data_IF_656820578744
#
_entry.id   IF_656820578744
#
_cell.length_a   1.000
_cell.length_b   1.000
_cell.length_c   1.000
_cell.angle_alpha   90.00
_cell.angle_beta   90.00
_cell.angle_gamma   90.00
#
_symmetry.space_group_name_H-M   'P 1'
#
loop_
_entity.id
_entity.type
_entity.pdbx_description
1 polymer ?
#
# COMPACT_ATOMS: atom_id res chain seq x y z
N UNK A 1 -6.30 -18.36 21.78
CA UNK A 1 -7.47 -17.67 21.95
C UNK A 1 -7.72 -16.15 21.57
N UNK A 2 -7.48 -15.85 20.21
CA UNK A 2 -8.32 -14.94 19.58
C UNK A 2 -9.13 -14.30 20.07
N UNK A 3 -9.03 -13.11 20.72
CA UNK A 3 -9.78 -11.72 21.24
C UNK A 3 -11.26 -12.03 20.44
N UNK A 4 -12.95 -12.54 20.52
CA UNK A 4 -13.46 -12.34 19.79
C UNK A 4 -13.48 -10.75 19.14
N UNK A 5 -13.61 -10.08 18.20
CA UNK A 5 -13.68 -9.06 17.48
C UNK A 5 -15.02 -8.53 17.83
N UNK A 6 -15.58 -7.26 17.98
CA UNK A 6 -16.47 -6.62 18.49
C UNK A 6 -17.49 -6.72 16.89
N UNK A 7 -18.61 -7.13 17.07
CA UNK A 7 -19.77 -7.32 15.88
C UNK A 7 -19.54 -6.22 14.77
N UNK A 8 -19.04 -5.14 14.86
CA UNK A 8 -19.09 -3.63 14.10
C UNK A 8 -17.81 -4.20 13.85
N UNK A 9 -16.65 -4.95 14.00
CA UNK A 9 -15.42 -5.53 13.48
C UNK A 9 -15.36 -6.11 12.25
N UNK A 10 -16.14 -7.46 12.87
CA UNK A 10 -16.68 -8.54 12.11
C UNK A 10 -17.66 -7.75 11.22
N UNK A 11 -18.41 -7.07 10.75
CA UNK A 11 -18.82 -6.50 10.03
C UNK A 11 -18.06 -5.78 8.60
N UNK A 12 -17.02 -4.69 9.42
CA UNK A 12 -16.10 -3.95 8.68
C UNK A 12 -15.29 -5.18 8.17
N UNK A 13 -14.91 -6.15 8.51
CA UNK A 13 -13.86 -7.07 7.91
C UNK A 13 -14.50 -8.01 6.79
N UNK A 14 -15.72 -7.88 6.98
CA UNK A 14 -16.61 -9.10 5.50
C UNK A 14 -16.78 -8.10 4.58
N UNK A 15 -17.12 -6.68 4.76
CA UNK A 15 -17.34 -5.62 4.07
C UNK A 15 -15.94 -5.71 2.86
N UNK A 16 -14.74 -5.38 3.93
CA UNK A 16 -13.34 -5.03 3.27
C UNK A 16 -13.11 -6.80 2.29
N UNK A 17 -13.65 -7.66 2.83
CA UNK A 17 -13.47 -8.97 2.05
C UNK A 17 -14.29 -8.85 0.44
N UNK A 18 -15.70 -8.51 1.08
CA UNK A 18 -16.35 -8.49 -0.06
C UNK A 18 -16.46 -7.33 -1.30
N UNK A 19 -15.73 -6.19 -0.89
CA UNK A 19 -15.43 -5.22 -1.79
C UNK A 19 -14.55 -5.21 -2.73
N UNK A 20 -13.20 -6.36 -2.03
CA UNK A 20 -12.36 -6.31 -2.55
C UNK A 20 -12.32 -6.83 -4.01
N UNK A 21 -13.07 -8.16 -4.16
CA UNK A 21 -13.68 -8.70 -4.72
C UNK A 21 -14.60 -8.08 -5.89
N UNK A 22 -15.58 -7.92 -5.47
CA UNK A 22 -16.75 -7.73 -6.46
C UNK A 22 -17.15 -5.96 -6.25
N UNK A 23 -16.78 -5.44 -5.61
CA UNK A 23 -17.30 -3.56 -5.37
C UNK A 23 -17.72 -3.29 -4.45
N UNK A 24 -18.22 -2.17 -4.28
CA UNK A 24 -19.33 -1.40 -3.59
C UNK A 24 -20.78 -2.09 -3.96
N UNK A 25 -20.62 -1.51 -5.14
CA UNK A 25 -22.32 -1.65 -6.11
C UNK A 25 -22.74 -3.10 -6.11
N UNK A 26 -22.29 -4.09 -6.03
CA UNK A 26 -22.52 -5.42 -6.14
C UNK A 26 -22.55 -6.14 -5.15
N UNK A 27 -21.57 -5.23 -3.64
CA UNK A 27 -22.26 -6.04 -2.52
C UNK A 27 -23.48 -5.65 -1.80
N UNK A 28 -24.31 -6.45 -1.30
CA UNK A 28 -25.40 -5.92 -0.56
C UNK A 28 -25.59 -6.16 0.84
N UNK A 29 -26.58 -5.27 1.42
CA UNK A 29 -26.37 -5.70 3.15
C UNK A 29 -27.05 -6.97 4.00
N UNK A 30 -27.28 -7.89 2.15
CA UNK A 30 -27.72 -9.60 3.00
C UNK A 30 -26.08 -10.11 2.71
N UNK A 31 -25.67 -9.61 2.26
CA UNK A 31 -24.45 -10.45 1.69
C UNK A 31 -23.61 -10.04 2.99
N UNK A 32 -22.94 -8.94 3.44
CA UNK A 32 -22.46 -8.58 4.42
C UNK A 32 -23.31 -9.34 5.81
N UNK A 33 -24.34 -9.45 5.72
CA UNK A 33 -25.04 -10.23 7.06
C UNK A 33 -24.77 -11.54 7.57
N UNK A 34 -25.22 -12.08 6.36
CA UNK A 34 -24.90 -13.54 5.83
C UNK A 34 -23.28 -13.85 6.21
N UNK A 35 -22.67 -13.02 6.03
CA UNK A 35 -20.88 -13.19 5.67
C UNK A 35 -20.27 -13.35 7.77
N UNK A 36 -21.29 -12.38 8.06
CA UNK A 36 -20.94 -12.78 9.42
C UNK A 36 -21.84 -13.59 10.31
N UNK A 37 -22.99 -13.66 10.04
CA UNK A 37 -23.41 -14.59 10.05
C UNK A 37 -24.82 -14.32 11.32
N UNK A 38 -25.09 -12.66 11.03
CA UNK A 38 -25.92 -12.18 11.81
C UNK A 38 -27.40 -12.11 11.18
N UNK A 39 -28.75 -11.66 11.44
CA UNK A 39 -29.51 -11.22 10.67
C UNK A 39 -29.79 -9.66 10.26
N UNK A 40 -30.23 -9.07 9.30
CA UNK A 40 -30.20 -7.67 8.54
C UNK A 40 -29.93 -6.67 9.44
N UNK A 41 -31.50 -6.81 10.65
CA UNK A 41 -31.65 -6.04 11.69
C UNK A 41 -30.79 -5.69 12.54
N UNK A 42 -29.80 -6.81 12.80
CA UNK A 42 -28.82 -6.05 13.74
C UNK A 42 -27.59 -5.56 12.73
N UNK A 43 -27.35 -5.96 11.71
CA UNK A 43 -26.60 -5.43 11.42
C UNK A 43 -27.03 -3.71 10.73
N UNK A 44 -28.09 -3.50 10.88
CA UNK A 44 -28.82 -2.20 10.83
C UNK A 44 -28.58 -1.64 12.48
N UNK A 45 -28.40 -2.22 13.62
CA UNK A 45 -28.27 -1.58 14.76
C UNK A 45 -26.53 -0.93 14.81
N UNK A 46 -25.91 -1.96 14.10
CA UNK A 46 -24.18 -1.32 14.17
C UNK A 46 -24.08 0.20 13.07
N UNK A 47 -24.55 -0.14 11.76
CA UNK A 47 -24.66 1.23 10.61
C UNK A 47 -26.08 1.48 9.98
N UNK A 48 -26.10 2.64 9.86
CA UNK A 48 -27.76 3.31 9.59
C UNK A 48 -28.02 2.93 8.02
N UNK A 49 -27.07 2.39 7.10
CA UNK A 49 -27.34 1.97 5.84
C UNK A 49 -25.56 1.55 5.42
N UNK A 50 -25.27 1.11 4.47
CA UNK A 50 -24.10 0.49 3.71
C UNK A 50 -23.67 1.68 3.18
N UNK A 51 -24.14 2.83 3.08
CA UNK A 51 -22.75 4.28 2.95
C UNK A 51 -22.04 4.56 4.19
N UNK A 52 -22.61 4.20 5.42
CA UNK A 52 -22.08 4.24 6.67
C UNK A 52 -20.91 3.05 6.87
N UNK A 53 -21.55 1.88 6.45
CA UNK A 53 -19.98 0.46 6.85
C UNK A 53 -18.67 1.40 5.63
N UNK A 54 -19.21 2.08 4.66
CA UNK A 54 -18.17 2.38 3.38
C UNK A 54 -17.36 3.13 4.34
N UNK A 55 -17.84 4.36 4.92
CA UNK A 55 -17.39 5.40 5.76
C UNK A 55 -16.07 5.17 6.38
N UNK A 56 -17.11 3.97 7.14
CA UNK A 56 -16.07 3.32 8.32
C UNK A 56 -15.04 2.36 7.99
N UNK A 57 -15.01 1.77 6.65
CA UNK A 57 -14.17 1.55 6.58
C UNK A 57 -12.93 2.44 5.50
N UNK A 58 -13.10 2.99 5.03
CA UNK A 58 -12.39 4.04 4.79
C UNK A 58 -11.84 4.44 5.71
N UNK A 59 -12.63 5.20 6.61
CA UNK A 59 -11.30 5.78 7.80
C UNK A 59 -10.64 4.83 8.36
N UNK A 60 -11.13 3.43 8.48
CA UNK A 60 -10.02 2.54 9.44
C UNK A 60 -9.25 1.77 8.29
N UNK A 61 -9.62 2.16 6.88
CA UNK A 61 -8.11 1.49 6.17
C UNK A 61 -7.31 3.02 6.05
N UNK A 62 -7.64 4.48 6.62
CA UNK A 62 -6.73 5.15 6.33
C UNK A 62 -6.38 5.54 7.67
N UNK A 63 -6.05 5.42 8.87
CA UNK A 63 -6.13 4.89 9.97
C UNK A 63 -4.62 4.32 9.89
N UNK A 64 -5.03 3.14 9.70
CA UNK A 64 -4.05 1.97 9.25
C UNK A 64 -3.26 2.01 8.64
N UNK A 65 -3.32 2.81 7.36
CA UNK A 65 -2.35 3.06 6.27
C UNK A 65 -0.98 4.25 7.08
N UNK A 66 -2.07 5.26 8.08
CA UNK A 66 -1.11 6.30 8.65
C UNK A 66 -0.35 5.77 9.57
N UNK A 67 -0.97 4.77 10.10
CA UNK A 67 -0.07 4.30 11.32
C UNK A 67 1.24 3.24 11.07
N UNK A 68 1.49 3.00 9.89
CA UNK A 68 2.04 1.17 9.57
C UNK A 68 2.82 1.65 8.50
N UNK A 69 2.21 2.99 7.61
CA UNK A 69 3.19 3.12 6.20
C UNK A 69 4.62 3.71 6.57
N UNK A 70 5.75 2.95 5.61
CA UNK A 70 6.75 3.87 6.25
C UNK A 70 6.88 5.02 5.06
N UNK A 71 6.08 5.80 3.86
CA UNK A 71 5.86 6.27 3.08
C UNK A 71 5.15 7.74 3.99
N UNK A 72 3.96 7.16 5.14
CA UNK A 72 3.50 8.33 4.93
C UNK A 72 3.96 8.65 6.92
N UNK A 73 5.18 8.05 6.78
CA UNK A 73 6.22 8.61 8.17
C UNK A 73 7.66 8.86 7.73
N UNK A 74 7.66 9.19 6.59
CA UNK A 74 9.37 9.43 5.87
C UNK A 74 9.05 11.04 7.11
N UNK A 75 10.81 10.81 7.59
CA UNK A 75 11.50 12.36 7.85
C UNK A 75 12.63 11.83 7.94
N UNK A 76 12.72 12.67 6.42
CA UNK A 76 14.29 12.66 6.39
C UNK A 76 15.31 13.93 6.42
N UNK A 77 14.65 14.54 7.80
CA UNK A 77 15.48 15.31 8.12
C UNK A 77 16.34 15.18 10.08
N UNK A 78 15.21 14.00 10.42
CA UNK A 78 15.36 12.84 11.38
C UNK A 78 16.49 12.12 11.25
N UNK A 79 17.93 12.16 12.69
CA UNK A 79 18.58 11.40 12.45
C UNK A 79 18.31 9.67 12.90
N UNK A 80 17.36 9.65 13.55
CA UNK A 80 16.90 8.34 14.04
C UNK A 80 15.91 7.58 12.88
N UNK A 81 15.61 8.49 12.24
CA UNK A 81 14.99 7.76 10.52
C UNK A 81 15.87 7.28 9.72
N UNK A 82 17.25 8.36 9.72
CA UNK A 82 18.00 8.00 8.41
C UNK A 82 19.04 7.59 8.99
N UNK A 83 19.68 7.12 10.45
CA UNK A 83 20.33 6.33 10.63
C UNK A 83 20.77 5.13 9.93
N UNK A 84 19.83 4.28 9.59
CA UNK A 84 19.97 2.30 8.74
C UNK A 84 19.96 2.73 7.38
N UNK A 85 19.94 4.22 6.84
CA UNK A 85 19.81 4.18 5.44
C UNK A 85 21.49 4.89 4.95
N UNK A 86 22.04 5.22 6.10
CA UNK A 86 23.61 6.08 5.85
C UNK A 86 24.47 5.48 4.97
N UNK A 87 24.19 3.89 5.22
CA UNK A 87 25.27 2.78 4.47
C UNK A 87 24.14 1.66 3.35
N UNK A 88 23.56 2.54 2.55
CA UNK A 88 22.64 1.66 1.86
C UNK A 88 23.81 1.04 0.66
N UNK A 89 23.18 -0.09 0.71
CA UNK A 89 23.84 -1.04 -0.17
C UNK A 89 22.71 -1.12 -1.08
N UNK A 90 23.08 -1.57 -2.37
CA UNK A 90 22.37 -2.13 -3.46
C UNK A 90 21.28 -3.86 -2.68
N UNK A 91 22.07 -4.32 -1.87
CA UNK A 91 21.42 -5.51 -1.55
C UNK A 91 20.10 -4.89 -0.12
N UNK A 92 20.85 -4.37 0.37
CA UNK A 92 19.92 -3.61 1.40
C UNK A 92 18.61 -3.12 1.18
N UNK A 93 18.68 -2.24 -0.13
CA UNK A 93 17.80 -1.94 -1.00
C UNK A 93 16.82 -2.74 -1.41
N UNK A 94 17.48 -4.22 -2.25
CA UNK A 94 16.57 -5.21 -2.86
C UNK A 94 15.83 -5.91 -1.68
N UNK A 95 16.22 -6.06 -0.12
CA UNK A 95 15.85 -6.89 0.65
C UNK A 95 14.77 -5.81 1.42
N UNK A 96 14.82 -4.43 1.74
CA UNK A 96 13.92 -3.91 1.90
C UNK A 96 12.50 -3.79 1.06
N UNK A 97 12.95 -3.62 -0.30
CA UNK A 97 11.91 -3.36 -1.21
C UNK A 97 11.34 -4.66 -1.53
N UNK A 98 11.77 -5.82 -1.19
CA UNK A 98 11.07 -7.18 -1.21
C UNK A 98 10.63 -7.21 -0.17
N UNK A 99 10.86 -7.17 0.89
CA UNK A 99 10.23 -7.13 2.44
C UNK A 99 8.59 -6.25 2.13
N UNK A 100 8.73 -5.14 1.90
CA UNK A 100 7.56 -4.61 1.56
C UNK A 100 6.35 -4.74 1.00
N UNK A 101 6.94 -5.47 -0.73
CA UNK A 101 6.24 -5.66 -1.43
C UNK A 101 5.41 -7.17 -0.76
N UNK A 102 6.22 -8.11 -0.39
CA UNK A 102 5.68 -9.15 0.41
C UNK A 102 4.43 -9.08 1.48
N UNK A 103 5.18 -7.83 2.13
CA UNK A 103 3.91 -7.25 3.31
C UNK A 103 2.68 -6.88 2.36
N UNK A 104 2.75 -6.39 1.10
CA UNK A 104 1.90 -5.39 0.64
C UNK A 104 0.79 -6.53 -0.53
N UNK A 105 1.33 -7.81 -0.54
CA UNK A 105 0.60 -8.54 -1.52
C UNK A 105 0.02 -9.55 -0.77
N UNK A 106 0.60 -9.86 0.46
CA UNK A 106 -0.01 -10.80 1.45
C UNK A 106 -0.28 -10.92 2.46
N UNK A 107 -0.16 -9.42 3.04
CA UNK A 107 -1.15 -9.13 4.30
C UNK A 107 -2.21 -9.25 3.93
N UNK A 108 -3.41 -9.93 4.31
CA UNK A 108 -4.73 -9.54 3.49
C UNK A 108 -5.82 -8.60 4.07
N UNK A 109 -5.23 -7.76 5.10
CA UNK A 109 -6.08 -6.47 4.83
C UNK A 109 -5.72 -5.03 4.26
N UNK A 110 -3.75 -5.45 4.02
CA UNK A 110 -3.02 -4.84 2.94
C UNK A 110 -3.72 -4.78 1.95
N UNK A 111 -3.36 -6.16 1.48
CA UNK A 111 -3.95 -6.33 -0.23
C UNK A 111 -5.65 -6.48 -0.66
N UNK A 112 -6.49 -6.58 0.36
CA UNK A 112 -7.65 -6.33 0.08
C UNK A 112 -8.29 -4.73 0.04
N UNK A 113 -7.67 -3.91 0.69
CA UNK A 113 -7.66 -2.73 0.91
C UNK A 113 -7.30 -1.41 -0.32
N UNK A 114 -5.83 -2.46 -0.82
CA UNK A 114 -5.50 -2.10 -1.94
C UNK A 114 -6.34 -2.48 -3.21
N UNK A 115 -6.36 -3.29 -3.37
CA UNK A 115 -8.07 -4.26 -4.44
C UNK A 115 -8.95 -3.13 -4.32
N UNK A 116 -9.69 -2.87 -3.09
CA UNK A 116 -10.84 -2.54 -3.11
C UNK A 116 -10.91 -0.78 -3.73
N UNK A 117 -9.94 -0.34 -3.12
CA UNK A 117 -9.47 1.32 -3.59
C UNK A 117 -9.33 1.16 -5.47
N UNK A 118 -8.22 0.08 -5.42
CA UNK A 118 -8.20 -0.48 -7.37
C UNK A 118 -9.38 -0.20 -8.22
N UNK A 119 -10.41 -1.37 -7.67
CA UNK A 119 -11.68 -1.09 -7.96
C UNK A 119 -13.06 0.29 -8.30
N UNK A 120 -12.91 0.85 -7.16
CA UNK A 120 -13.61 1.88 -6.51
C UNK A 120 -13.22 2.77 -7.16
N UNK A 121 -11.97 3.06 -7.40
CA UNK A 121 -11.25 5.12 -7.76
C UNK A 121 -11.47 5.71 -8.59
N UNK A 122 -12.29 4.79 -9.92
CA UNK A 122 -13.29 5.76 -10.85
C UNK A 122 -14.45 5.91 -10.43
N UNK A 123 -15.14 5.56 -9.24
CA UNK A 123 -16.65 5.72 -8.90
C UNK A 123 -16.84 6.37 -7.50
N UNK A 124 -15.45 6.67 -6.77
CA UNK A 124 -15.74 7.18 -5.80
C UNK A 124 -14.43 8.11 -5.64
N UNK A 125 -14.68 9.40 -5.94
CA UNK A 125 -13.69 10.39 -5.43
C UNK A 125 -12.77 10.76 -4.32
N UNK A 126 -13.48 10.46 -3.26
CA UNK A 126 -12.85 10.06 -1.94
C UNK A 126 -11.33 9.07 -1.96
N UNK A 127 -11.66 7.76 -2.38
CA UNK A 127 -11.05 6.39 -2.77
C UNK A 127 -10.11 6.86 -3.48
N UNK A 128 -10.34 7.24 -4.66
CA UNK A 128 -9.51 8.10 -5.86
C UNK A 128 -8.43 8.98 -5.27
N UNK A 129 -8.64 9.61 -4.32
CA UNK A 129 -7.73 10.59 -3.77
C UNK A 129 -6.64 9.71 -2.31
N UNK A 130 -7.39 9.08 -1.94
CA UNK A 130 -6.76 7.77 -1.01
C UNK A 130 -5.74 7.31 -2.13
N UNK A 131 -6.11 6.26 -3.20
CA UNK A 131 -5.26 5.57 -4.24
C UNK A 131 -4.25 6.50 -4.38
N UNK A 132 -4.35 8.25 -5.06
CA UNK A 132 -3.47 8.63 -5.46
C UNK A 132 -2.39 9.11 -4.14
N UNK A 133 -2.77 9.15 -3.09
CA UNK A 133 -1.77 9.72 -2.22
C UNK A 133 -1.22 8.31 -1.83
N UNK A 134 -1.39 7.10 -1.71
CA UNK A 134 -0.92 6.04 -1.13
C UNK A 134 -0.10 5.44 -2.18
N UNK A 135 -0.16 5.46 -3.66
CA UNK A 135 0.42 4.59 -4.60
C UNK A 135 1.52 6.03 -5.49
N UNK A 136 1.03 7.75 -5.38
CA UNK A 136 2.10 8.06 -5.92
C UNK A 136 2.40 9.21 -5.29
N UNK A 137 1.40 10.41 -4.22
CA UNK A 137 2.09 11.34 -3.48
C UNK A 137 3.23 10.83 -2.52
N UNK A 138 2.63 9.86 -1.75
CA UNK A 138 3.46 9.64 -0.27
C UNK A 138 4.92 8.90 -1.07
N UNK A 139 4.59 7.79 -1.69
CA UNK A 139 5.37 6.93 -2.42
C UNK A 139 7.00 8.04 -3.18
N UNK A 140 6.56 8.81 -3.94
CA UNK A 140 7.10 10.12 -4.65
C UNK A 140 8.02 10.95 -3.47
N UNK A 141 7.06 11.19 -2.82
CA UNK A 141 7.94 12.01 -1.34
C UNK A 141 8.78 11.03 -0.71
N UNK A 142 8.31 10.01 -0.67
CA UNK A 142 9.55 8.77 0.04
C UNK A 142 10.92 8.82 -0.83
N UNK A 143 10.75 8.61 -1.81
CA UNK A 143 12.00 8.09 -2.61
C UNK A 143 12.61 9.41 -2.85
N UNK A 144 11.87 10.26 -2.90
CA UNK A 144 12.91 11.64 -3.44
C UNK A 144 13.65 12.03 -2.30
N UNK A 145 12.99 12.10 -1.33
CA UNK A 145 13.91 12.29 -0.04
C UNK A 145 14.89 11.41 0.21
N UNK A 146 14.82 10.01 -0.18
CA UNK A 146 15.70 9.04 -0.01
C UNK A 146 16.48 9.00 -1.05
N UNK A 147 16.66 9.75 -2.46
CA UNK A 147 17.37 9.89 -3.55
C UNK A 147 18.52 11.15 -3.08
N UNK A 148 17.60 12.30 -2.80
CA UNK A 148 18.18 13.79 -2.09
C UNK A 148 19.31 12.90 -1.15
N UNK A 149 18.72 12.27 0.23
CA UNK A 149 19.45 11.74 1.17
C UNK A 149 20.63 11.07 0.94
N UNK A 150 21.03 9.77 0.11
CA UNK A 150 22.01 9.10 -0.53
C UNK A 150 22.89 10.14 -1.82
N UNK A 151 22.01 11.20 -2.70
CA UNK A 151 23.44 12.08 -3.44
C UNK A 151 23.99 13.00 -2.09
N UNK A 152 23.70 13.59 -1.20
CA UNK A 152 24.36 14.33 -0.31
C UNK A 152 25.22 13.43 0.34
N UNK A 153 25.02 12.02 0.66
CA UNK A 153 26.51 11.41 1.00
C UNK A 153 26.84 10.87 0.44
N UNK A 154 27.13 11.36 -1.23
CA UNK A 154 27.91 10.90 -2.05
C UNK A 154 27.63 9.26 -2.41
N UNK A 155 26.95 8.74 -2.23
CA UNK A 155 26.32 7.04 -2.63
C UNK A 155 25.78 6.96 -4.02
N UNK A 156 24.95 8.41 -4.17
CA UNK A 156 24.62 8.32 -5.66
C UNK A 156 25.16 9.71 -6.37
N UNK A 157 25.13 9.69 -7.78
CA UNK A 157 25.90 10.86 -8.47
C UNK A 157 24.91 12.17 -8.41
N UNK A 158 24.93 12.85 -9.10
CA UNK A 158 24.48 14.22 -8.91
C UNK A 158 23.41 14.36 -9.95
N UNK A 159 22.11 13.89 -9.70
CA UNK A 159 21.01 14.52 -11.30
C UNK A 159 20.08 14.71 -10.29
N UNK A 160 18.72 14.44 -11.25
CA UNK A 160 17.40 15.52 -10.87
C UNK A 160 16.64 14.19 -10.00
N UNK A 161 16.61 14.80 -8.42
CA UNK A 161 16.08 13.49 -7.42
C UNK A 161 15.29 12.96 -8.12
N UNK A 162 13.40 13.86 -8.46
CA UNK A 162 12.83 13.71 -8.89
C UNK A 162 12.47 12.55 -9.73
N UNK A 163 13.20 12.53 -10.61
CA UNK A 163 13.34 12.20 -12.21
C UNK A 163 14.11 10.42 -11.61
N UNK A 164 14.95 10.78 -10.82
CA UNK A 164 15.15 9.49 -9.95
C UNK A 164 14.49 8.52 -9.69
N UNK A 165 13.73 9.26 -8.35
CA UNK A 165 12.90 8.61 -7.66
C UNK A 165 11.76 7.95 -8.54
N UNK A 166 11.39 8.54 -9.54
CA UNK A 166 10.09 8.15 -10.83
C UNK A 166 10.67 6.75 -11.11
N UNK A 167 12.13 7.16 -11.60
CA UNK A 167 12.66 5.93 -12.40
C UNK A 167 12.84 4.43 -11.32
N UNK A 168 12.99 5.24 -10.08
CA UNK A 168 13.18 3.72 -9.16
C UNK A 168 11.84 3.55 -8.54
N UNK A 169 10.77 4.04 -7.87
CA UNK A 169 9.47 3.31 -7.69
C UNK A 169 8.30 3.33 -8.22
N UNK A 170 8.28 3.91 -9.47
CA UNK A 170 6.87 3.96 -10.36
C UNK A 170 6.80 2.75 -11.18
N UNK A 171 7.93 2.01 -11.53
CA UNK A 171 7.63 0.70 -12.71
C UNK A 171 7.39 -0.26 -11.50
N UNK A 172 7.66 -0.12 -9.64
CA UNK A 172 7.25 -1.69 -9.26
C UNK A 172 5.66 -1.50 -8.85
N UNK A 173 5.15 -0.25 -8.71
CA UNK A 173 3.71 -0.12 -8.58
C UNK A 173 2.78 -0.65 -9.84
N UNK A 174 3.70 -0.89 -11.32
CA UNK A 174 2.88 -1.39 -12.24
C UNK A 174 3.09 -3.10 -11.73
N UNK A 175 4.38 -3.77 -11.20
CA UNK A 175 4.51 -4.76 -11.29
C UNK A 175 3.29 -4.94 -10.09
N UNK A 176 3.27 -4.48 -9.09
CA UNK A 176 2.30 -4.88 -8.12
C UNK A 176 0.84 -4.94 -8.33
N UNK A 177 0.23 -4.29 -9.51
CA UNK A 177 -0.82 -4.35 -10.37
C UNK A 177 -0.63 -5.78 -11.12
N UNK A 178 -0.20 -6.04 -11.87
CA UNK A 178 0.20 -7.21 -12.55
C UNK A 178 0.41 -8.44 -11.61
N UNK A 179 0.70 -8.52 -10.38
CA UNK A 179 0.51 -9.79 -9.11
C UNK A 179 -0.78 -9.87 -8.83
N UNK A 180 -1.36 -8.64 -8.83
CA UNK A 180 -3.04 -8.90 -8.23
C UNK A 180 -3.69 -9.66 -9.84
N UNK A 181 -3.75 -9.20 -10.81
CA UNK A 181 -4.32 -9.83 -11.44
C UNK A 181 -3.88 -11.39 -12.34
N UNK A 182 -2.21 -11.67 -12.11
CA UNK A 182 -1.44 -12.81 -11.94
C UNK A 182 -1.10 -13.07 -11.13
N UNK A 183 -1.49 -13.85 -10.26
CA UNK A 183 -0.68 -14.26 -8.67
C UNK A 183 0.70 -14.91 -9.28
N UNK A 184 0.23 -15.96 -9.89
CA UNK A 184 1.00 -16.66 -10.62
C UNK A 184 2.44 -15.88 -11.26
N UNK A 185 2.44 -15.14 -11.58
CA UNK A 185 3.62 -14.05 -12.19
C UNK A 185 4.53 -13.35 -10.52
N UNK A 186 4.36 -13.51 -9.61
CA UNK A 186 5.00 -12.83 -8.44
C UNK A 186 6.28 -13.34 -8.47
N UNK A 187 7.26 -14.26 -9.01
CA UNK A 187 8.45 -15.07 -8.63
C UNK A 187 9.27 -14.30 -10.03
N UNK A 188 8.17 -14.26 -10.91
CA UNK A 188 9.01 -13.44 -11.98
C UNK A 188 8.88 -11.95 -11.93
N UNK A 189 7.83 -11.31 -11.38
CA UNK A 189 7.93 -9.94 -11.10
C UNK A 189 9.19 -9.68 -9.98
N UNK A 190 9.34 -10.39 -8.93
CA UNK A 190 10.37 -10.62 -7.70
C UNK A 190 12.16 -10.06 -8.32
N UNK A 191 12.26 -11.02 -9.18
CA UNK A 191 13.29 -11.09 -10.14
C UNK A 191 13.68 -9.58 -10.95
N UNK A 192 12.05 -9.12 -11.42
CA UNK A 192 12.05 -8.05 -11.97
C UNK A 192 13.02 -7.00 -11.59
N UNK A 193 12.11 -6.59 -10.20
CA UNK A 193 11.86 -5.82 -9.34
C UNK A 193 13.84 -5.74 -8.91
N UNK A 194 14.24 -7.11 -8.18
CA UNK A 194 15.75 -6.73 -7.75
C UNK A 194 16.46 -6.50 -8.66
N UNK A 195 16.45 -6.82 -10.03
CA UNK A 195 17.50 -6.48 -11.40
C UNK A 195 17.28 -5.42 -11.32
N UNK A 196 16.33 -4.41 -11.14
CA UNK A 196 15.42 -3.02 -11.73
C UNK A 196 16.47 -2.01 -10.75
N UNK A 197 16.47 -2.50 -9.02
CA UNK A 197 16.65 -1.70 -7.67
C UNK A 197 18.46 -2.10 -8.07
N UNK A 198 18.84 -2.85 -8.43
CA UNK A 198 20.54 -3.33 -8.79
C UNK A 198 21.18 -2.42 -9.76
N UNK A 199 20.54 -2.31 -11.23
CA UNK A 199 20.68 -1.57 -12.35
C UNK A 199 20.34 -0.12 -11.96
N UNK A 200 19.51 0.61 -11.31
CA UNK A 200 19.50 2.17 -10.67
C UNK A 200 20.83 2.33 -9.97
N UNK A 201 21.13 1.57 -8.89
CA UNK A 201 21.96 1.33 -8.25
C UNK A 201 23.84 1.70 -9.16
N UNK A 202 23.85 1.20 -9.88
CA UNK A 202 25.25 0.71 -11.15
C UNK A 202 25.10 1.96 -12.34
N UNK A 203 23.66 2.47 -12.32
CA UNK A 203 23.49 3.79 -13.58
C UNK A 203 23.71 4.59 -12.82
N UNK A 204 23.38 4.70 -11.57
CA UNK A 204 23.49 6.55 -10.76
C UNK A 204 24.51 6.17 -9.75
N UNK A 205 25.47 4.99 -9.67
CA UNK A 205 26.54 5.26 -8.89
C UNK A 205 27.43 6.07 -8.35
N UNK A 206 27.83 6.77 -7.47
CA UNK A 206 28.73 8.20 -7.57
C UNK A 206 29.89 7.27 -7.96
N UNK A 207 31.15 8.49 -8.86
CA UNK A 207 32.38 8.21 -9.01
C UNK A 207 33.42 8.58 -7.98
#
# INVERSE_FOLDING_TARGET
MTAKGSTKQEILDAALELLSVQGYEATSISQLAEAVGIRKASLYSHFENKQAILDALMQATLEQYEQHSIFAKADWDDPAFTKDKENMTPDMAVQLCLGQIRYILHDPQISRARKMLTIEQFRNRQMASMQTKRNYTDVMSYFTGLVRFLIRRGQLAEADPEIMAAQLCLPVSVWLNLCDREPEREAEVTRLIERHIRQFFDVYRAK
#
